data_IF_489364065231
#
_entry.id   IF_489364065231
#
_cell.length_a   1.000
_cell.length_b   1.000
_cell.length_c   1.000
_cell.angle_alpha   90.00
_cell.angle_beta   90.00
_cell.angle_gamma   90.00
#
_symmetry.space_group_name_H-M   'P 1'
#
loop_
_entity.id
_entity.type
_entity.pdbx_description
1 polymer ?
#
# COMPACT_ATOMS: atom_id res chain seq x y z
N UNK A 1 6.88 -20.58 -13.26
CA UNK A 1 4.95 -20.60 -12.47
C UNK A 1 6.30 -20.52 -11.01
N UNK A 2 6.40 -21.20 -10.31
CA UNK A 2 7.46 -20.32 -8.66
C UNK A 2 7.85 -18.95 -8.77
N UNK A 3 8.67 -18.20 -9.74
CA UNK A 3 8.60 -16.69 -9.66
C UNK A 3 7.18 -16.18 -9.23
N UNK A 4 6.34 -16.22 -10.34
CA UNK A 4 5.46 -15.52 -10.23
C UNK A 4 4.45 -15.85 -8.87
N UNK A 5 4.56 -17.32 -8.72
CA UNK A 5 3.78 -17.38 -7.29
C UNK A 5 4.33 -16.70 -6.13
N UNK A 6 5.90 -16.83 -6.13
CA UNK A 6 6.76 -16.33 -5.18
C UNK A 6 6.82 -14.87 -5.19
N UNK A 7 6.77 -13.85 -6.25
CA UNK A 7 6.37 -12.42 -5.97
C UNK A 7 4.84 -12.10 -5.78
N UNK A 8 3.90 -12.95 -5.68
CA UNK A 8 2.88 -12.81 -5.45
C UNK A 8 2.72 -12.50 -3.66
N UNK A 9 2.87 -14.06 -2.90
CA UNK A 9 3.06 -14.17 -2.04
C UNK A 9 3.98 -12.98 -1.15
N UNK A 10 5.50 -12.68 -1.72
CA UNK A 10 5.81 -11.22 -1.24
C UNK A 10 5.03 -10.19 -0.69
N UNK A 11 4.50 -10.10 -2.19
CA UNK A 11 3.59 -8.41 -2.17
C UNK A 11 2.82 -8.65 -1.23
N UNK A 12 1.86 -9.94 -1.04
CA UNK A 12 0.69 -10.28 -0.20
C UNK A 12 0.56 -9.86 1.12
N UNK A 13 2.40 -10.53 1.27
CA UNK A 13 2.70 -10.20 3.01
C UNK A 13 3.38 -8.90 3.07
N UNK A 14 3.48 -8.01 2.34
CA UNK A 14 4.15 -6.80 2.42
C UNK A 14 2.67 -5.70 2.74
N UNK A 15 1.76 -5.94 1.95
CA UNK A 15 0.53 -5.64 2.15
C UNK A 15 -0.45 -6.14 3.36
N UNK A 16 -0.25 -6.60 4.07
CA UNK A 16 -0.65 -7.00 5.19
C UNK A 16 0.12 -6.15 6.84
N UNK A 17 1.40 -6.53 6.05
CA UNK A 17 2.52 -5.24 7.24
C UNK A 17 1.77 -4.32 6.98
N UNK A 18 1.86 -3.15 5.78
CA UNK A 18 1.47 -2.32 5.04
C UNK A 18 -0.14 -1.79 6.05
N UNK A 19 -0.91 -2.78 6.05
CA UNK A 19 -3.12 -2.52 6.43
C UNK A 19 -2.15 -2.24 8.21
N UNK A 20 -0.88 -3.29 8.59
CA UNK A 20 -1.05 -2.89 10.46
C UNK A 20 -0.45 -1.44 10.37
N UNK A 21 0.39 -1.33 9.30
CA UNK A 21 1.11 -0.17 9.57
C UNK A 21 0.37 1.72 9.33
N UNK A 22 -0.72 1.19 8.42
CA UNK A 22 -2.01 2.27 8.15
C UNK A 22 -2.65 2.24 9.52
N UNK A 23 -3.23 1.37 9.85
CA UNK A 23 -3.87 1.40 11.30
C UNK A 23 -3.60 1.47 12.03
N UNK A 24 -1.96 1.53 12.43
CA UNK A 24 -1.53 2.70 13.78
C UNK A 24 -0.99 3.90 13.59
N UNK A 25 -0.75 4.47 12.57
CA UNK A 25 -1.48 5.81 11.69
C UNK A 25 -2.58 6.07 12.21
N UNK A 26 -3.43 5.68 11.49
CA UNK A 26 -4.83 6.20 12.18
C UNK A 26 -5.11 6.01 13.62
N UNK A 27 -4.52 5.15 14.06
CA UNK A 27 -4.52 5.56 15.88
C UNK A 27 -4.16 6.62 16.45
N UNK A 28 -3.11 7.17 15.96
CA UNK A 28 -1.87 7.89 16.56
C UNK A 28 -2.89 9.36 15.55
N UNK A 29 -3.14 9.51 14.55
CA UNK A 29 -4.58 10.58 14.15
C UNK A 29 -5.23 10.69 15.17
N UNK A 30 -5.96 9.95 15.58
CA UNK A 30 -6.96 10.13 16.34
C UNK A 30 -6.65 10.93 17.82
N UNK A 31 -5.30 10.56 18.42
CA UNK A 31 -4.95 11.64 19.54
C UNK A 31 -3.80 12.40 19.58
N UNK A 32 -3.89 13.05 18.23
CA UNK A 32 -3.74 14.68 17.94
C UNK A 32 -4.45 15.44 18.09
N UNK A 33 -3.97 17.27 18.30
CA UNK A 33 -4.88 18.22 18.45
C UNK A 33 -5.53 18.14 16.61
N UNK A 34 -7.70 19.15 16.86
CA UNK A 34 -8.23 19.50 15.85
C UNK A 34 -7.45 19.94 14.39
N UNK A 35 -6.79 20.74 14.66
CA UNK A 35 -5.79 21.07 12.73
C UNK A 35 -4.69 20.42 12.99
N UNK A 36 -4.03 19.21 13.33
CA UNK A 36 -3.54 17.98 13.12
C UNK A 36 -4.28 17.57 12.71
N UNK A 37 -5.58 16.65 12.85
CA UNK A 37 -6.67 15.54 12.82
C UNK A 37 -6.68 15.92 11.25
N UNK A 38 -7.31 16.94 10.95
CA UNK A 38 -7.76 17.45 9.14
C UNK A 38 -6.83 16.78 8.53
N UNK A 39 -5.69 17.53 8.58
CA UNK A 39 -4.40 17.27 7.98
C UNK A 39 -3.65 15.55 7.86
N UNK A 40 -3.79 15.30 9.01
CA UNK A 40 -3.44 13.35 8.93
C UNK A 40 -4.54 12.64 8.21
N UNK A 41 -5.91 13.22 8.01
CA UNK A 41 -6.99 12.21 7.84
C UNK A 41 -6.45 12.50 6.30
N UNK A 42 -6.52 13.50 5.61
CA UNK A 42 -6.43 13.68 3.90
C UNK A 42 -5.03 12.80 3.58
N UNK A 43 -4.06 12.78 4.78
CA UNK A 43 -2.76 12.05 4.59
C UNK A 43 -3.20 10.31 4.45
N UNK A 44 -4.00 9.76 5.88
CA UNK A 44 -4.79 8.45 5.85
C UNK A 44 -5.47 8.33 4.28
N UNK A 45 -6.32 9.22 4.24
CA UNK A 45 -7.44 8.59 3.00
C UNK A 45 -6.33 8.09 1.90
N UNK A 46 -5.32 9.18 1.76
CA UNK A 46 -4.50 9.05 0.53
C UNK A 46 -3.46 7.66 0.33
N UNK A 47 -3.39 7.20 1.88
CA UNK A 47 -2.60 5.95 2.34
C UNK A 47 -3.56 4.95 1.68
N UNK A 48 -4.53 4.92 2.78
CA UNK A 48 -6.11 3.85 1.81
C UNK A 48 -6.29 3.89 0.14
N UNK A 49 -6.06 4.52 -0.12
CA UNK A 49 -6.44 4.81 -1.47
C UNK A 49 -5.21 4.53 -1.82
N UNK A 50 -3.81 4.50 -1.72
CA UNK A 50 -2.72 3.26 -2.75
C UNK A 50 -2.84 2.15 -2.13
N UNK A 51 -3.34 1.93 -0.72
CA UNK A 51 -3.63 0.53 -0.47
C UNK A 51 -4.59 -0.24 -1.04
N UNK A 52 -6.04 0.49 -1.61
CA UNK A 52 -6.90 -0.48 -2.49
C UNK A 52 -5.96 -0.27 -3.83
N UNK A 53 -5.69 0.50 -4.76
CA UNK A 53 -5.03 0.60 -5.75
C UNK A 53 -4.18 -1.01 -5.39
N UNK A 54 -3.15 -0.85 -4.71
CA UNK A 54 -2.08 -1.99 -4.69
C UNK A 54 -3.27 -3.60 -4.24
N UNK A 55 -3.99 -3.64 -3.43
CA UNK A 55 -4.71 -4.78 -3.05
C UNK A 55 -5.67 -5.13 -4.74
N UNK A 56 -5.92 -4.25 -5.54
CA UNK A 56 -6.73 -4.41 -7.37
C UNK A 56 -5.79 -5.11 -7.94
N UNK A 57 -4.47 -4.10 -7.96
CA UNK A 57 -3.19 -4.74 -8.82
C UNK A 57 -3.06 -6.44 -8.52
N UNK A 58 -3.11 -6.95 -7.32
CA UNK A 58 -2.81 -8.23 -6.70
C UNK A 58 -4.15 -8.99 -7.39
N UNK A 59 -5.14 -8.31 -7.58
CA UNK A 59 -6.26 -9.27 -7.65
C UNK A 59 -5.89 -9.29 -9.55
N UNK A 60 -5.32 -8.22 -10.33
CA UNK A 60 -5.06 -8.35 -11.60
C UNK A 60 -3.42 -9.46 -12.05
N UNK A 61 -2.67 -9.10 -11.07
CA UNK A 61 -1.30 -10.30 -10.88
C UNK A 61 -2.25 -11.41 -11.08
N UNK A 62 -3.11 -12.02 -10.33
CA UNK A 62 -3.76 -13.52 -9.56
C UNK A 62 -4.11 -14.20 -11.37
N UNK A 63 -4.95 -13.37 -11.86
CA UNK A 63 -5.71 -13.43 -13.08
C UNK A 63 -4.54 -13.35 -14.36
N UNK A 64 -3.67 -12.86 -14.23
CA UNK A 64 -2.44 -12.11 -15.39
C UNK A 64 -1.40 -13.88 -15.42
N UNK A 65 -1.02 -14.40 -16.60
CA UNK A 65 -0.30 -15.29 -17.19
C UNK A 65 0.67 -14.94 -18.33
N UNK A 66 1.43 -15.37 -18.69
CA UNK A 66 2.24 -15.47 -19.64
C UNK A 66 2.80 -13.72 -19.68
N UNK A 67 3.04 -13.57 -20.80
CA UNK A 67 2.89 -11.51 -21.27
C UNK A 67 2.28 -11.00 -20.60
N UNK A 68 1.37 -11.12 -20.28
CA UNK A 68 0.08 -10.34 -20.08
C UNK A 68 0.58 -10.26 -18.33
N UNK A 69 1.17 -11.27 -18.02
CA UNK A 69 1.55 -10.88 -16.39
C UNK A 69 2.66 -9.90 -16.03
N UNK A 70 3.99 -10.08 -17.08
CA UNK A 70 5.00 -8.84 -16.82
C UNK A 70 4.47 -7.28 -17.09
N UNK A 71 3.58 -7.38 -17.63
CA UNK A 71 2.77 -5.89 -17.83
C UNK A 71 2.29 -6.03 -16.67
N UNK A 72 1.10 -6.65 -16.17
CA UNK A 72 0.88 -6.02 -15.00
C UNK A 72 2.01 -5.54 -13.82
N UNK A 73 2.72 -6.80 -13.88
CA UNK A 73 3.63 -6.63 -12.70
C UNK A 73 4.37 -5.28 -12.37
N UNK A 74 4.80 -4.73 -14.08
CA UNK A 74 5.22 -3.22 -13.91
C UNK A 74 4.29 -2.17 -13.51
N UNK A 75 3.14 -2.50 -13.62
CA UNK A 75 2.00 -1.94 -12.97
C UNK A 75 2.35 -2.03 -11.30
N UNK A 76 2.17 -3.10 -10.61
CA UNK A 76 2.26 -3.59 -9.47
C UNK A 76 3.24 -2.80 -9.02
N UNK A 77 4.71 -3.04 -9.43
CA UNK A 77 5.83 -2.38 -8.91
C UNK A 77 5.79 -0.59 -8.60
N UNK A 78 4.88 -0.36 -10.13
CA UNK A 78 4.31 1.34 -9.46
C UNK A 78 3.67 1.60 -8.15
N UNK A 79 2.79 0.91 -7.68
CA UNK A 79 1.79 1.21 -7.45
C UNK A 79 1.88 0.80 -6.04
N UNK A 80 3.50 -0.06 -6.26
CA UNK A 80 3.87 -0.87 -4.78
C UNK A 80 4.93 0.31 -4.12
N UNK A 81 5.84 1.11 -4.78
CA UNK A 81 6.65 2.04 -4.44
C UNK A 81 5.85 3.26 -4.20
N UNK A 82 4.79 3.52 -4.89
CA UNK A 82 3.98 4.95 -4.59
C UNK A 82 3.06 4.71 -3.17
N UNK A 83 2.70 3.46 -2.31
CA UNK A 83 2.28 2.95 -1.33
C UNK A 83 3.49 3.42 -0.08
N UNK A 84 4.71 2.56 -0.58
CA UNK A 84 6.10 2.63 0.35
C UNK A 84 6.44 3.55 0.69
N UNK A 85 6.48 4.57 -0.51
CA UNK A 85 6.59 6.24 -0.39
C UNK A 85 5.62 7.08 0.41
N UNK A 86 4.54 6.88 -0.02
CA UNK A 86 3.25 7.73 1.27
C UNK A 86 3.27 6.83 2.75
N UNK A 87 3.55 5.67 2.75
CA UNK A 87 4.08 5.48 4.05
C UNK A 87 4.88 5.66 4.75
N UNK A 88 6.35 5.47 4.22
CA UNK A 88 7.46 6.45 4.99
C UNK A 88 7.36 8.01 5.09
N UNK A 89 6.67 8.60 4.47
CA UNK A 89 6.50 10.21 4.14
C UNK A 89 5.41 9.81 5.40
N UNK A 90 4.37 9.29 6.09
CA UNK A 90 3.51 9.51 6.76
C UNK A 90 3.99 9.02 7.87
N UNK A 91 4.73 8.21 8.07
CA UNK A 91 5.43 7.84 9.53
C UNK A 91 6.52 8.73 10.03
N UNK A 92 7.66 9.41 8.75
CA UNK A 92 8.43 10.45 9.55
C UNK A 92 7.19 11.55 10.00
N UNK A 93 6.25 11.94 9.77
CA UNK A 93 5.57 12.88 10.70
C UNK A 93 5.22 12.82 11.96
N UNK A 94 4.43 11.40 12.18
CA UNK A 94 4.41 10.82 13.48
C UNK A 94 5.91 10.48 14.55
N UNK A 95 6.84 10.54 13.89
CA UNK A 95 8.09 10.15 15.03
C UNK A 95 8.23 11.81 15.47
#
# INVERSE_FOLDING_TARGET
MKVQDAYKEKMSAQLKVWDAQIKLLEAQATKVGADLKVKHAEEMRDLRDKQLAAAATMKELDKATGEAWDQVKLTADKVWEDLKTGLSAAQSKFH
#
